data_IF_701455074997
#
_entry.id   IF_701455074997
#
_cell.length_a   1.000
_cell.length_b   1.000
_cell.length_c   1.000
_cell.angle_alpha   90.00
_cell.angle_beta   90.00
_cell.angle_gamma   90.00
#
_symmetry.space_group_name_H-M   'P 1'
#
loop_
_entity.id
_entity.type
_entity.pdbx_description
1 polymer ?
#
# COMPACT_ATOMS: atom_id res chain seq x y z
N UNK A 1 22.36 -18.17 -33.50
CA UNK A 1 23.08 -17.28 -32.58
C UNK A 1 22.07 -16.41 -32.42
N UNK A 2 21.37 -16.57 -31.67
CA UNK A 2 20.49 -15.57 -31.00
C UNK A 2 20.89 -15.32 -29.69
N UNK A 3 21.01 -13.71 -30.03
CA UNK A 3 21.65 -13.08 -28.51
C UNK A 3 20.54 -13.20 -27.57
N UNK A 4 21.01 -13.49 -26.41
CA UNK A 4 20.11 -13.87 -24.90
C UNK A 4 20.35 -11.82 -24.32
N UNK A 5 19.36 -10.82 -24.93
CA UNK A 5 19.36 -9.61 -24.18
C UNK A 5 19.00 -10.47 -22.64
N UNK A 6 19.87 -9.92 -21.80
CA UNK A 6 19.74 -10.34 -19.92
C UNK A 6 18.86 -9.30 -19.13
N UNK A 7 18.56 -8.17 -20.16
CA UNK A 7 17.84 -7.17 -19.36
C UNK A 7 16.30 -7.66 -19.40
N UNK A 8 15.74 -8.29 -20.02
CA UNK A 8 14.49 -8.81 -20.01
C UNK A 8 13.64 -9.87 -18.77
N UNK A 9 14.79 -10.95 -18.72
CA UNK A 9 14.85 -11.90 -18.02
C UNK A 9 14.53 -11.42 -16.43
N UNK A 10 15.28 -10.03 -15.75
CA UNK A 10 15.26 -9.78 -14.36
C UNK A 10 13.29 -9.11 -14.47
N UNK A 11 13.21 -8.19 -15.15
CA UNK A 11 11.85 -8.05 -15.07
C UNK A 11 11.06 -8.80 -15.05
N UNK A 12 10.71 -10.07 -15.88
CA UNK A 12 9.70 -10.69 -16.23
C UNK A 12 9.18 -11.25 -14.50
N UNK A 13 10.12 -11.89 -13.65
CA UNK A 13 9.93 -12.32 -12.39
C UNK A 13 9.18 -11.27 -11.67
N UNK A 14 9.99 -10.35 -11.75
CA UNK A 14 10.21 -8.72 -10.71
C UNK A 14 8.39 -8.22 -11.16
N UNK A 15 8.23 -8.19 -12.09
CA UNK A 15 6.41 -8.27 -12.56
C UNK A 15 5.66 -8.96 -12.09
N UNK A 16 5.75 -10.73 -12.34
CA UNK A 16 5.16 -11.67 -11.98
C UNK A 16 4.72 -11.57 -10.53
N UNK A 17 5.59 -11.31 -9.56
CA UNK A 17 5.39 -11.22 -8.54
C UNK A 17 4.74 -9.89 -7.88
N UNK A 18 4.92 -8.78 -8.23
CA UNK A 18 4.27 -7.60 -8.92
C UNK A 18 2.53 -7.27 -8.51
N UNK A 19 2.09 -8.66 -9.67
CA UNK A 19 1.07 -8.62 -10.34
C UNK A 19 0.22 -9.76 -9.22
N UNK A 20 0.52 -10.97 -9.09
CA UNK A 20 0.07 -11.85 -8.19
C UNK A 20 -0.23 -11.84 -6.83
N UNK A 21 0.68 -10.62 -6.54
CA UNK A 21 0.39 -10.27 -5.03
C UNK A 21 -1.06 -9.41 -5.06
N UNK A 22 -0.91 -8.53 -5.95
CA UNK A 22 -1.61 -7.40 -5.99
C UNK A 22 -2.93 -7.52 -6.61
N UNK A 23 -3.39 -8.90 -7.73
CA UNK A 23 -4.53 -9.19 -7.71
C UNK A 23 -5.49 -10.11 -7.35
N UNK A 24 -4.21 -10.90 -6.12
CA UNK A 24 -5.10 -12.07 -5.47
C UNK A 24 -5.80 -11.73 -4.11
N UNK A 25 -6.19 -10.43 -3.87
CA UNK A 25 -5.93 -10.01 -2.03
C UNK A 25 -7.44 -9.64 -2.57
N UNK A 26 -8.39 -9.96 -3.33
CA UNK A 26 -9.85 -9.15 -3.36
C UNK A 26 -10.10 -7.73 -3.73
N UNK A 27 -10.72 -7.13 -4.12
CA UNK A 27 -11.26 -5.46 -4.42
C UNK A 27 -10.92 -4.91 -3.14
N UNK A 28 -9.93 -4.47 -3.27
CA UNK A 28 -8.90 -4.41 -2.03
C UNK A 28 -8.53 -3.00 -1.36
N UNK A 29 -9.11 -3.11 -0.04
CA UNK A 29 -8.69 -2.16 1.17
C UNK A 29 -7.36 -1.10 0.24
N UNK A 30 -6.73 -1.71 -0.26
CA UNK A 30 -5.33 -0.90 -0.91
C UNK A 30 -6.40 -0.06 -2.22
N UNK A 31 -6.89 -0.12 -2.67
CA UNK A 31 -7.64 0.50 -3.43
C UNK A 31 -8.71 1.39 -2.99
N UNK A 32 -9.23 0.88 -2.04
CA UNK A 32 -10.29 1.95 -0.81
C UNK A 32 -9.71 3.00 -0.35
N UNK A 33 -8.10 3.09 0.07
CA UNK A 33 -7.33 3.75 0.60
C UNK A 33 -6.80 4.31 -0.45
N UNK A 34 -6.52 4.56 -1.88
CA UNK A 34 -6.59 5.52 -3.15
C UNK A 34 -7.65 6.55 -3.38
N UNK A 35 -9.11 6.27 -2.86
CA UNK A 35 -9.97 7.58 -2.66
C UNK A 35 -9.61 8.49 -1.41
N UNK A 36 -8.99 7.52 -0.50
CA UNK A 36 -8.66 8.68 1.04
C UNK A 36 -7.75 9.17 0.72
N UNK A 37 -6.31 8.79 0.33
CA UNK A 37 -4.95 9.16 -0.63
C UNK A 37 -5.32 10.40 -1.34
N UNK A 38 -5.64 10.12 -2.60
CA UNK A 38 -5.98 11.45 -3.31
C UNK A 38 -6.97 12.24 -2.94
N UNK A 39 -7.80 12.18 -1.91
CA UNK A 39 -8.41 13.21 -1.54
C UNK A 39 -7.65 14.06 -0.53
N UNK A 40 -6.61 14.10 0.34
CA UNK A 40 -5.91 14.77 1.07
C UNK A 40 -5.23 15.27 -0.16
N UNK A 41 -4.75 17.17 0.02
CA UNK A 41 -4.04 18.21 -0.18
C UNK A 41 -3.02 17.17 -0.13
N UNK A 42 -2.09 16.56 0.22
CA UNK A 42 -0.32 16.28 0.48
C UNK A 42 -0.50 14.92 -0.89
N UNK A 43 -0.89 14.44 -0.57
CA UNK A 43 -1.15 12.55 -1.80
C UNK A 43 -1.70 12.85 -2.90
N UNK A 44 -2.34 13.99 -2.99
CA UNK A 44 -3.12 14.32 -4.26
C UNK A 44 -2.12 13.89 -5.74
N UNK A 45 -1.16 14.61 -5.25
CA UNK A 45 -0.05 14.29 -6.51
C UNK A 45 1.05 12.75 -6.69
N UNK A 46 0.57 12.19 -5.89
CA UNK A 46 1.35 10.86 -5.66
C UNK A 46 0.37 10.36 -6.80
N UNK A 47 1.80 9.12 -7.55
CA UNK A 47 1.06 8.68 -8.21
C UNK A 47 0.22 7.48 -8.12
N UNK A 48 -0.38 6.67 -8.87
CA UNK A 48 -1.90 6.13 -8.32
C UNK A 48 -0.94 4.52 -7.95
N UNK A 49 -0.36 4.09 -8.73
CA UNK A 49 1.03 2.86 -7.91
C UNK A 49 1.67 3.38 -6.63
N UNK A 50 2.21 4.20 -6.15
CA UNK A 50 2.53 4.69 -4.89
C UNK A 50 1.36 4.55 -3.95
N UNK A 51 0.27 4.86 -4.07
CA UNK A 51 -0.69 5.05 -3.55
C UNK A 51 -1.00 3.64 -2.88
N UNK A 52 -1.35 2.61 -3.77
CA UNK A 52 -1.94 1.47 -4.29
C UNK A 52 -0.92 0.35 -3.72
N UNK A 53 0.83 0.83 -3.66
CA UNK A 53 1.90 0.28 -3.08
C UNK A 53 1.35 0.38 -1.43
N UNK A 54 1.84 1.37 -0.85
CA UNK A 54 1.06 2.13 0.69
C UNK A 54 0.18 1.19 1.19
N UNK A 55 -1.11 0.80 0.39
CA UNK A 55 -2.03 0.83 0.95
C UNK A 55 -2.14 -0.79 0.40
N UNK A 56 -1.11 -1.58 -0.05
CA UNK A 56 -1.33 -3.06 0.12
C UNK A 56 -0.77 -3.72 1.25
N UNK A 57 0.42 -2.99 1.72
CA UNK A 57 1.11 -2.75 3.58
C UNK A 57 -0.39 -2.22 4.41
N UNK A 58 -1.02 -1.86 4.04
CA UNK A 58 -2.02 -1.40 4.92
C UNK A 58 -2.92 -2.56 5.12
N UNK A 59 -3.01 -3.20 3.83
CA UNK A 59 -4.00 -4.39 3.45
C UNK A 59 -3.58 -5.29 4.33
N UNK A 60 -2.14 -5.89 4.30
CA UNK A 60 -1.68 -6.84 4.75
C UNK A 60 -1.79 -6.99 6.66
N UNK A 61 -1.28 -5.74 7.01
CA UNK A 61 -1.58 -5.73 8.38
C UNK A 61 -3.36 -5.63 8.85
N UNK A 62 -3.98 -4.68 7.87
CA UNK A 62 -5.50 -4.84 8.63
C UNK A 62 -5.86 -6.97 8.15
N UNK A 63 -5.09 -7.25 7.25
CA UNK A 63 -5.23 -8.86 7.20
C UNK A 63 -4.69 -9.84 8.15
N UNK A 64 -3.54 -8.98 9.46
CA UNK A 64 -3.18 -9.49 10.82
C UNK A 64 -1.92 -10.62 9.98
N UNK A 65 -1.21 -10.26 8.48
CA UNK A 65 -0.65 -11.16 7.89
C UNK A 65 0.77 -11.23 8.81
N UNK A 66 1.90 -12.15 8.57
CA UNK A 66 2.97 -12.50 9.41
C UNK A 66 3.50 -10.92 9.13
N UNK A 67 4.49 -10.75 10.07
CA UNK A 67 5.40 -9.18 9.80
C UNK A 67 6.46 -9.84 8.88
N UNK A 68 6.98 -11.17 9.26
CA UNK A 68 7.75 -11.32 7.93
C UNK A 68 7.35 -11.05 6.84
N UNK A 69 6.20 -11.37 6.37
CA UNK A 69 5.61 -11.35 5.15
C UNK A 69 5.62 -9.86 4.79
N UNK A 70 4.65 -8.87 5.69
CA UNK A 70 4.76 -7.49 5.60
C UNK A 70 6.26 -6.74 4.86
N UNK A 71 7.32 -7.51 5.60
CA UNK A 71 8.90 -6.96 5.74
C UNK A 71 8.97 -7.53 4.50
N UNK A 72 8.96 -8.10 4.10
CA UNK A 72 9.18 -8.88 2.71
C UNK A 72 8.64 -7.65 1.40
N UNK A 73 7.67 -8.20 1.61
CA UNK A 73 6.35 -6.95 0.61
C UNK A 73 7.17 -5.56 0.59
N UNK A 74 7.09 -5.15 1.64
CA UNK A 74 7.79 -3.69 1.60
C UNK A 74 8.91 -3.84 1.31
N UNK A 75 10.24 -4.30 1.23
CA UNK A 75 11.36 -4.63 0.97
C UNK A 75 11.56 -4.55 -0.95
N UNK A 76 10.55 -5.93 -0.94
CA UNK A 76 10.46 -5.46 -2.71
C UNK A 76 9.97 -4.18 -3.02
N UNK A 77 9.05 -3.41 -2.55
CA UNK A 77 8.14 -2.01 -3.20
C UNK A 77 9.74 -1.35 -2.88
N UNK A 78 10.06 -1.09 -2.16
CA UNK A 78 11.53 -0.37 -1.98
C UNK A 78 12.77 -0.61 -2.81
N UNK A 79 13.11 -1.81 -3.43
CA UNK A 79 13.91 -2.03 -4.34
C UNK A 79 13.77 -1.56 -5.29
N UNK A 80 11.73 -1.39 -6.24
CA UNK A 80 11.22 -0.98 -7.23
C UNK A 80 10.89 0.57 -6.59
N UNK A 81 11.57 1.08 -6.44
CA UNK A 81 11.44 2.77 -5.83
C UNK A 81 9.94 3.18 -5.19
N UNK A 82 9.23 2.18 -4.77
CA UNK A 82 8.09 2.55 -4.55
C UNK A 82 7.84 3.11 -2.78
N UNK A 83 7.12 3.63 -2.75
CA UNK A 83 6.80 4.45 -0.93
C UNK A 83 6.41 3.03 -0.69
N UNK A 84 6.55 3.01 1.31
CA UNK A 84 6.32 2.26 1.73
C UNK A 84 6.08 2.95 3.37
N UNK A 85 6.08 4.41 3.36
CA UNK A 85 5.81 5.29 4.69
C UNK A 85 5.27 6.17 4.12
N UNK A 86 4.08 7.01 5.16
CA UNK A 86 3.69 7.90 4.80
C UNK A 86 4.33 9.51 4.22
N UNK A 87 5.65 8.74 5.21
CA UNK A 87 6.29 10.16 4.71
C UNK A 87 7.02 9.82 3.15
N UNK A 88 7.22 8.94 2.87
CA UNK A 88 7.03 8.42 1.22
C UNK A 88 6.29 8.97 0.04
N UNK A 89 5.00 9.15 0.71
CA UNK A 89 3.93 9.74 -0.22
C UNK A 89 3.84 11.21 0.32
N UNK A 90 4.73 11.73 1.07
CA UNK A 90 4.28 13.78 0.95
C UNK A 90 3.47 13.50 2.62
N UNK A 91 3.28 12.89 3.54
CA UNK A 91 2.77 12.87 4.98
C UNK A 91 3.68 12.79 5.80
N UNK A 92 4.76 13.85 6.09
CA UNK A 92 5.98 13.56 6.70
C UNK A 92 5.74 13.70 8.32
N UNK A 93 4.33 14.64 9.00
CA UNK A 93 3.55 14.54 9.63
C UNK A 93 2.21 14.71 9.63
N UNK A 94 1.89 13.64 9.29
CA UNK A 94 -0.02 13.26 9.27
C UNK A 94 -0.61 13.28 10.81
N UNK A 95 -1.01 14.85 11.41
CA UNK A 95 -2.21 15.32 11.94
C UNK A 95 -3.28 14.30 12.06
N UNK A 96 -4.19 13.92 13.92
CA UNK A 96 -4.69 12.68 13.72
C UNK A 96 -5.98 13.72 12.43
N UNK A 97 -6.12 14.96 12.37
CA UNK A 97 -7.43 15.50 11.22
C UNK A 97 -6.68 14.40 10.25
N UNK A 98 -5.34 14.72 9.55
CA UNK A 98 -5.13 14.56 8.01
C UNK A 98 -5.48 12.90 8.13
N UNK A 99 -5.03 11.91 9.39
CA UNK A 99 -5.80 10.78 9.09
C UNK A 99 -7.12 10.36 8.99
N UNK A 100 -7.89 11.33 9.49
CA UNK A 100 -9.71 11.34 9.43
C UNK A 100 -10.01 11.62 8.14
N UNK A 101 -9.33 12.43 7.26
CA UNK A 101 -9.75 13.34 6.46
C UNK A 101 -9.19 12.46 5.04
N UNK A 102 -8.48 10.95 5.38
CA UNK A 102 -8.04 9.84 4.53
C UNK A 102 -9.10 8.57 5.08
N UNK A 103 -9.37 8.72 6.04
CA UNK A 103 -9.95 7.56 6.84
C UNK A 103 -11.74 7.44 6.15
N UNK A 104 -12.32 8.86 6.35
CA UNK A 104 -13.23 9.07 5.86
C UNK A 104 -13.89 8.68 4.25
N UNK A 105 -13.10 9.39 3.38
CA UNK A 105 -13.20 8.73 1.76
C UNK A 105 -13.21 6.96 1.44
N UNK A 106 -12.01 6.66 1.88
CA UNK A 106 -11.66 5.50 2.16
C UNK A 106 -12.68 4.58 2.67
N UNK A 107 -13.53 4.82 3.84
CA UNK A 107 -14.43 3.42 4.80
C UNK A 107 -16.17 4.10 3.40
N UNK A 108 -15.80 5.36 2.73
CA UNK A 108 -17.27 5.39 2.15
C UNK A 108 -17.41 5.12 0.69
N UNK A 109 -15.48 4.21 0.77
CA UNK A 109 -15.35 3.72 -1.23
C UNK A 109 -16.48 2.48 -1.55
N UNK A 110 -16.71 2.40 -2.18
CA UNK A 110 -18.03 1.40 -3.05
C UNK A 110 -17.59 -0.13 -2.85
N UNK A 111 -15.98 -0.30 -2.89
CA UNK A 111 -15.31 -1.68 -2.60
C UNK A 111 -14.87 -1.84 -0.76
N UNK A 112 -15.37 -0.71 -0.47
CA UNK A 112 -14.62 -1.55 1.50
C UNK A 112 -15.70 -2.59 1.98
N UNK A 113 -16.81 -2.48 1.12
CA UNK A 113 -17.56 -3.75 1.72
C UNK A 113 -17.04 -4.91 1.48
N UNK A 114 -15.81 -5.03 0.54
CA UNK A 114 -15.52 -6.46 0.51
C UNK A 114 -14.12 -6.82 0.93
N UNK A 115 -13.84 -6.34 1.95
CA UNK A 115 -12.33 -6.95 2.77
C UNK A 115 -12.91 -7.46 3.64
N UNK A 116 -12.12 -8.36 3.88
CA UNK A 116 -12.41 -10.17 4.17
C UNK A 116 -12.77 -9.91 6.12
N UNK A 117 -12.46 -8.75 6.41
CA UNK A 117 -12.52 -8.14 7.84
C UNK A 117 -13.25 -6.89 8.16
N UNK A 118 -14.40 -6.76 9.01
CA UNK A 118 -15.00 -5.98 8.88
C UNK A 118 -14.01 -4.44 9.38
N UNK A 119 -13.78 -3.69 8.73
CA UNK A 119 -13.07 -2.37 8.70
C UNK A 119 -13.49 -1.12 9.44
N UNK A 120 -13.49 -0.80 10.29
CA UNK A 120 -13.96 0.27 11.41
C UNK A 120 -12.64 1.69 11.06
N UNK A 121 -13.12 2.69 11.86
CA UNK A 121 -12.67 3.96 11.56
C UNK A 121 -11.04 3.77 12.23
N UNK A 122 -11.41 3.32 13.42
CA UNK A 122 -9.93 3.14 14.57
C UNK A 122 -9.11 1.52 14.08
N UNK A 123 -9.48 0.78 13.22
CA UNK A 123 -8.64 -0.27 12.51
C UNK A 123 -7.73 0.32 11.60
N UNK A 124 -8.82 0.94 11.06
CA UNK A 124 -8.02 1.59 9.54
C UNK A 124 -6.88 2.58 10.02
N UNK A 125 -7.14 3.69 11.23
CA UNK A 125 -6.04 4.32 11.59
C UNK A 125 -4.56 3.61 12.09
N UNK A 126 -5.33 2.34 12.70
CA UNK A 126 -4.13 1.41 13.77
C UNK A 126 -3.62 0.82 12.12
N UNK A 127 -3.83 0.46 11.35
CA UNK A 127 -3.23 -0.55 10.12
C UNK A 127 -2.39 1.02 9.53
N UNK A 128 -2.85 1.96 9.30
CA UNK A 128 -2.03 2.98 8.50
C UNK A 128 -0.61 3.28 9.20
N UNK A 129 -0.82 3.17 10.69
CA UNK A 129 0.32 3.92 11.39
C UNK A 129 0.99 2.76 11.65
N UNK A 130 0.38 1.09 11.21
CA UNK A 130 1.55 0.15 11.73
C UNK A 130 1.87 -0.08 10.11
N UNK A 131 1.41 -0.07 9.21
CA UNK A 131 2.05 -0.30 8.20
C UNK A 131 3.19 0.79 7.51
N UNK A 132 2.97 2.20 8.41
CA UNK A 132 4.04 3.26 7.85
C UNK A 132 5.83 2.68 9.25
N UNK A 133 5.09 2.49 10.32
CA UNK A 133 6.05 1.63 11.35
C UNK A 133 7.12 0.32 10.57
N UNK A 134 6.19 -0.40 10.09
CA UNK A 134 6.22 -1.82 9.09
C UNK A 134 7.26 -1.38 7.81
N UNK A 135 7.30 -0.31 6.96
CA UNK A 135 7.39 0.33 6.48
C UNK A 135 9.17 1.13 6.60
N UNK A 136 8.95 1.76 7.68
CA UNK A 136 10.21 2.22 8.02
C UNK A 136 10.99 1.14 9.01
N UNK A 137 10.50 0.11 9.09
CA UNK A 137 11.32 -1.05 9.60
C UNK A 137 12.74 -1.71 8.43
N UNK A 138 11.17 -1.95 7.36
CA UNK A 138 12.20 -2.64 6.55
C UNK A 138 12.95 -1.71 5.70
N UNK A 139 13.85 -1.07 6.10
CA UNK A 139 14.56 0.14 5.75
C UNK A 139 16.25 -1.02 5.32
#
# INVERSE_FOLDING_TARGET
MIEHDSSTAIVAPRLRRCGLGFESGGLSLAHALTCGLSAHPATSRAAHGDMVAFGTLVQLVHQEHAEAEIADIARFARECGLPTTLAGLGLDSVSADGLEAIAIPTLTAPFIGNVRRPLDRAGLVAALLRADELGRKAA
#
